data_IF_756668000024
#
_entry.id   IF_756668000024
#
_cell.length_a   1.000
_cell.length_b   1.000
_cell.length_c   1.000
_cell.angle_alpha   90.00
_cell.angle_beta   90.00
_cell.angle_gamma   90.00
#
_symmetry.space_group_name_H-M   'P 1'
#
loop_
_entity.id
_entity.type
_entity.pdbx_description
1 polymer ?
#
# COMPACT_ATOMS: atom_id res chain seq x y z
N UNK A 1 42.05 2.04 22.99
CA UNK A 1 40.49 3.04 23.64
C UNK A 1 39.40 2.71 22.78
N UNK A 2 38.84 2.12 23.69
CA UNK A 2 37.51 1.12 23.31
C UNK A 2 36.56 3.32 22.88
N UNK A 3 35.95 3.56 22.04
CA UNK A 3 35.02 4.17 21.69
C UNK A 3 33.72 4.27 22.82
N UNK A 4 33.90 4.80 24.36
CA UNK A 4 32.46 4.25 24.68
C UNK A 4 31.48 4.79 24.30
N UNK A 5 30.61 4.53 22.84
CA UNK A 5 29.92 4.79 22.27
C UNK A 5 28.97 5.29 23.84
N UNK A 6 28.90 6.25 24.89
CA UNK A 6 27.84 6.15 25.17
C UNK A 6 26.32 5.90 24.80
N UNK A 7 25.79 4.94 24.57
CA UNK A 7 24.58 4.49 24.20
C UNK A 7 23.48 4.96 25.13
N UNK A 8 22.99 6.00 24.97
CA UNK A 8 21.81 6.79 25.33
C UNK A 8 20.80 5.92 24.53
N UNK A 9 20.68 4.48 24.86
CA UNK A 9 19.14 4.00 24.24
C UNK A 9 18.11 4.50 24.65
N UNK A 10 18.43 5.19 25.90
CA UNK A 10 17.19 5.64 26.75
C UNK A 10 16.58 6.62 26.42
N UNK A 11 16.75 7.05 24.88
CA UNK A 11 16.48 8.17 24.65
C UNK A 11 14.90 8.34 24.06
N UNK A 12 14.61 7.00 23.83
CA UNK A 12 13.18 6.94 22.64
C UNK A 12 12.51 5.91 23.30
N UNK A 13 11.15 5.46 23.06
CA UNK A 13 10.28 4.53 23.76
C UNK A 13 11.11 3.11 22.79
N UNK A 14 11.11 1.95 23.72
CA UNK A 14 11.56 1.04 23.53
C UNK A 14 10.36 -0.12 23.34
N UNK A 15 10.78 -1.19 22.38
CA UNK A 15 9.94 -2.42 22.21
C UNK A 15 9.64 -2.99 23.75
N UNK A 16 8.58 -3.50 23.99
CA UNK A 16 8.41 -4.63 25.01
C UNK A 16 8.61 -6.32 24.46
N UNK A 17 8.47 -6.36 23.17
CA UNK A 17 8.04 -7.60 22.76
C UNK A 17 9.21 -7.92 22.01
N UNK A 18 9.45 -9.14 21.64
CA UNK A 18 10.46 -10.27 20.80
C UNK A 18 10.37 -9.37 18.89
N UNK A 19 9.27 -9.45 18.66
CA UNK A 19 8.64 -9.21 17.05
C UNK A 19 8.72 -8.11 16.46
N UNK A 20 8.25 -6.67 16.77
CA UNK A 20 7.59 -5.75 16.74
C UNK A 20 9.39 -5.07 16.01
N UNK A 21 10.46 -5.34 16.54
CA UNK A 21 11.52 -4.06 16.12
C UNK A 21 11.29 -3.22 14.66
N UNK A 22 11.10 -4.37 13.39
CA UNK A 22 11.14 -3.55 12.52
C UNK A 22 9.59 -2.58 12.33
N UNK A 23 9.21 -2.92 13.35
CA UNK A 23 7.67 -1.83 13.29
C UNK A 23 8.27 -0.53 13.92
N UNK A 24 8.92 -0.61 14.89
CA UNK A 24 9.14 0.43 16.10
C UNK A 24 10.60 1.61 14.74
N UNK A 25 11.12 0.73 13.65
CA UNK A 25 12.06 1.30 12.62
C UNK A 25 11.30 1.99 12.30
N UNK A 26 10.24 1.53 11.48
CA UNK A 26 9.40 2.06 10.32
C UNK A 26 8.42 3.60 11.18
N UNK A 27 7.91 3.48 12.51
CA UNK A 27 7.46 4.24 13.25
C UNK A 27 8.58 5.43 13.79
N UNK A 28 9.75 5.26 14.30
CA UNK A 28 10.94 6.48 14.37
C UNK A 28 10.88 7.24 12.61
N UNK A 29 11.06 6.77 11.77
CA UNK A 29 11.24 6.95 10.43
C UNK A 29 10.06 8.01 9.76
N UNK A 30 8.72 7.42 9.64
CA UNK A 30 7.45 8.06 9.81
C UNK A 30 7.37 9.24 11.17
N UNK A 31 7.43 9.01 12.08
CA UNK A 31 7.58 10.23 12.96
C UNK A 31 9.11 11.34 12.59
N UNK A 32 9.87 11.22 12.31
CA UNK A 32 11.09 11.79 11.92
C UNK A 32 10.78 12.46 10.95
N UNK A 33 10.43 11.77 9.85
CA UNK A 33 9.76 12.71 8.29
C UNK A 33 8.63 13.74 8.76
N UNK A 34 8.06 13.16 9.46
CA UNK A 34 6.63 14.12 10.18
C UNK A 34 7.04 15.61 10.92
N UNK A 35 8.17 14.91 12.10
CA UNK A 35 8.09 16.29 13.14
C UNK A 35 9.59 17.05 13.28
N UNK A 36 10.52 16.00 12.26
CA UNK A 36 11.76 17.25 12.35
C UNK A 36 11.36 18.15 11.63
N UNK A 37 12.25 19.14 12.37
CA UNK A 37 12.61 20.25 11.39
C UNK A 37 12.95 20.01 10.18
N UNK A 38 12.86 21.11 8.65
CA UNK A 38 13.61 21.34 7.45
C UNK A 38 15.00 21.15 7.47
N UNK A 39 15.59 21.75 8.94
CA UNK A 39 17.05 21.25 9.15
C UNK A 39 17.32 20.74 10.14
N UNK A 40 17.59 19.74 10.09
CA UNK A 40 17.43 18.63 11.78
C UNK A 40 18.97 18.90 12.26
N UNK A 41 19.57 19.52 13.68
CA UNK A 41 20.59 19.61 14.32
C UNK A 41 20.86 18.74 15.37
N UNK A 42 22.04 19.01 16.38
CA UNK A 42 22.05 18.47 17.41
C UNK A 42 21.42 19.08 18.66
N UNK A 43 20.86 19.82 18.29
CA UNK A 43 20.61 20.99 19.48
C UNK A 43 18.96 19.65 19.39
N UNK A 44 18.42 20.14 18.13
CA UNK A 44 17.25 19.40 18.02
C UNK A 44 17.16 17.73 18.40
N UNK A 45 17.59 16.99 18.94
CA UNK A 45 17.54 15.73 19.69
C UNK A 45 17.25 15.37 20.81
N UNK A 46 16.30 16.58 21.57
CA UNK A 46 16.13 16.24 22.02
C UNK A 46 13.92 16.24 22.37
N UNK A 47 14.00 16.70 20.92
CA UNK A 47 12.94 16.73 20.59
C UNK A 47 12.23 15.51 20.79
N UNK A 48 12.83 14.13 20.70
CA UNK A 48 12.43 12.80 20.74
C UNK A 48 13.30 12.45 21.92
N UNK A 49 12.00 11.97 22.54
CA UNK A 49 12.33 10.96 24.18
C UNK A 49 11.53 10.27 24.62
N UNK A 50 11.99 9.46 25.81
CA UNK A 50 10.94 8.67 26.23
C UNK A 50 9.46 8.91 26.28
N UNK A 51 8.79 10.42 26.02
CA UNK A 51 7.66 10.36 25.74
C UNK A 51 6.88 11.11 24.04
N UNK A 52 7.69 10.12 23.64
CA UNK A 52 7.64 10.93 22.12
C UNK A 52 6.34 10.16 21.36
N UNK A 53 6.14 8.45 21.93
CA UNK A 53 4.90 8.21 21.52
C UNK A 53 4.71 7.12 22.42
N UNK A 54 3.46 6.58 22.19
CA UNK A 54 3.08 5.18 22.99
C UNK A 54 3.82 4.00 22.90
N UNK A 55 4.15 2.74 23.49
CA UNK A 55 5.27 2.08 22.79
C UNK A 55 3.83 0.89 22.17
N UNK A 56 2.22 0.84 22.34
CA UNK A 56 1.81 0.65 21.77
C UNK A 56 1.39 0.79 20.04
N UNK A 57 1.38 2.22 20.32
CA UNK A 57 1.58 2.73 18.64
C UNK A 57 2.13 1.81 17.52
N UNK A 58 3.63 1.99 17.77
CA UNK A 58 3.98 1.22 16.68
C UNK A 58 3.60 -0.49 16.06
N UNK A 59 2.92 -0.93 16.88
CA UNK A 59 2.39 -2.24 16.81
C UNK A 59 1.21 -2.04 16.12
N UNK A 60 0.41 -0.92 16.28
CA UNK A 60 -0.46 -0.95 15.04
C UNK A 60 -0.25 -1.05 13.34
N UNK A 61 0.95 -0.36 13.15
CA UNK A 61 1.63 0.04 11.84
C UNK A 61 1.26 -1.73 11.32
N UNK A 62 1.34 -3.01 12.12
CA UNK A 62 0.94 -3.96 11.20
C UNK A 62 -0.17 -3.95 10.14
N UNK A 63 -1.23 -3.49 11.28
CA UNK A 63 -2.71 -3.67 10.41
C UNK A 63 -2.33 -2.43 9.19
N UNK A 64 -2.16 -1.59 9.21
CA UNK A 64 -2.13 -0.53 8.28
C UNK A 64 -0.80 -0.82 6.88
N UNK A 65 0.11 -1.27 7.52
CA UNK A 65 1.21 -1.98 6.80
C UNK A 65 0.13 -2.92 5.59
N UNK A 66 -0.82 -3.97 6.09
CA UNK A 66 -1.10 -5.44 5.35
C UNK A 66 -2.20 -4.10 4.53
N UNK A 67 -2.97 -3.23 5.16
CA UNK A 67 -4.00 -2.69 4.91
C UNK A 67 -3.45 -1.92 3.57
N UNK A 68 -2.24 -1.43 2.95
CA UNK A 68 -1.83 -0.76 2.45
C UNK A 68 -1.35 -1.64 1.12
N UNK A 69 -0.81 -2.73 1.70
CA UNK A 69 -0.54 -3.49 0.41
C UNK A 69 -1.24 -4.20 -0.29
N UNK A 70 -2.66 -4.59 0.12
CA UNK A 70 -3.83 -5.13 -0.31
C UNK A 70 -4.47 -3.92 -1.36
N UNK A 71 -4.24 -2.80 -0.78
CA UNK A 71 -4.74 -1.69 -1.35
C UNK A 71 -3.80 -1.36 -2.72
N UNK A 72 -2.71 -1.64 -2.69
CA UNK A 72 -1.54 -1.07 -3.73
C UNK A 72 -2.01 -2.26 -4.53
N UNK A 73 -2.29 -3.51 -4.47
CA UNK A 73 -2.19 -4.79 -5.24
C UNK A 73 -3.48 -4.41 -5.91
N UNK A 74 -4.58 -3.74 -5.53
CA UNK A 74 -6.00 -4.11 -6.33
C UNK A 74 -5.39 -2.74 -7.20
N UNK A 75 -5.27 -1.69 -6.75
CA UNK A 75 -4.70 -0.34 -7.43
C UNK A 75 -4.13 -0.51 -8.82
N UNK A 76 -3.25 -1.74 -8.82
CA UNK A 76 -2.10 -2.23 -10.14
C UNK A 76 -3.32 -3.28 -11.08
N UNK A 77 -4.22 -3.76 -10.58
CA UNK A 77 -4.99 -4.59 -11.26
C UNK A 77 -6.38 -3.80 -12.25
N UNK A 78 -6.84 -2.43 -11.70
CA UNK A 78 -7.90 -1.84 -11.71
C UNK A 78 -6.99 -0.75 -13.00
N UNK A 79 -5.56 -0.42 -13.06
CA UNK A 79 -4.81 0.54 -13.83
C UNK A 79 -4.97 -0.05 -15.41
N UNK A 80 -4.45 -1.31 -15.25
CA UNK A 80 -4.70 -2.37 -16.47
C UNK A 80 -6.03 -2.27 -17.83
N UNK A 81 -6.80 -2.11 -16.66
CA UNK A 81 -8.21 -2.09 -17.10
C UNK A 81 -8.57 -0.87 -17.73
N UNK A 82 -7.81 0.23 -17.46
CA UNK A 82 -8.62 1.57 -17.83
C UNK A 82 -7.70 2.10 -18.83
N UNK A 83 -6.81 1.23 -19.40
CA UNK A 83 -6.11 1.93 -20.82
C UNK A 83 -6.81 1.52 -22.50
N UNK A 84 -7.84 0.78 -22.05
CA UNK A 84 -8.19 0.02 -23.18
C UNK A 84 -9.80 0.46 -23.34
N UNK A 85 -9.71 2.13 -23.57
CA UNK A 85 -11.52 2.65 -24.04
C UNK A 85 -10.66 4.24 -25.12
N UNK A 86 -10.21 3.47 -26.53
CA UNK A 86 -9.87 4.41 -27.42
C UNK A 86 -11.29 5.81 -28.11
N UNK A 87 -10.77 7.07 -27.99
CA UNK A 87 -10.86 7.85 -28.93
C UNK A 87 -10.47 7.78 -30.15
N UNK A 88 -11.54 7.88 -31.13
CA UNK A 88 -11.43 8.18 -32.73
C UNK A 88 -12.52 7.25 -33.79
N UNK A 89 -13.11 7.73 -34.06
CA UNK A 89 -13.97 6.93 -35.51
C UNK A 89 -13.47 7.84 -36.07
N UNK A 90 -12.89 7.47 -37.99
CA UNK A 90 -14.10 7.59 -38.74
C UNK A 90 -14.59 6.62 -39.85
N UNK A 91 -15.61 6.32 -40.03
CA UNK A 91 -15.95 6.04 -41.69
C UNK A 91 -15.54 5.17 -42.88
N UNK A 92 -15.76 4.55 -42.74
CA UNK A 92 -16.30 3.50 -44.62
C UNK A 92 -17.42 2.93 -44.43
N UNK A 93 -18.36 3.06 -45.89
CA UNK A 93 -19.57 2.55 -45.78
C UNK A 93 -19.89 1.57 -47.07
N UNK A 94 -20.86 0.80 -47.17
CA UNK A 94 -21.44 0.61 -48.02
C UNK A 94 -22.91 -0.20 -47.34
N UNK A 95 -24.04 -0.11 -47.59
CA UNK A 95 -24.96 -0.54 -48.57
C UNK A 95 -25.41 -1.80 -48.72
N UNK A 96 -26.62 -2.69 -48.05
CA UNK A 96 -26.93 -3.61 -48.48
C UNK A 96 -28.18 -4.50 -47.17
N UNK A 97 -29.67 -4.21 -48.02
CA UNK A 97 -30.67 -4.35 -47.24
C UNK A 97 -30.85 -5.80 -46.95
N UNK A 98 -31.00 -5.91 -45.26
CA UNK A 98 -31.56 -7.64 -45.22
C UNK A 98 -32.99 -7.84 -45.97
N UNK A 99 -33.61 -9.28 -45.99
CA UNK A 99 -33.48 -10.17 -44.88
C UNK A 99 -33.40 -11.65 -45.45
N UNK A 100 -33.81 -12.67 -44.34
CA UNK A 100 -34.36 -13.95 -44.90
C UNK A 100 -33.07 -14.69 -44.15
N UNK A 101 -33.49 -15.90 -43.64
CA UNK A 101 -33.77 -16.79 -42.93
C UNK A 101 -33.60 -17.65 -41.92
N UNK A 102 -34.64 -18.05 -40.70
CA UNK A 102 -34.46 -19.00 -39.85
C UNK A 102 -33.30 -19.93 -39.28
N UNK A 103 -33.35 -19.92 -38.13
CA UNK A 103 -33.73 -21.05 -37.33
C UNK A 103 -32.60 -21.11 -35.55
N UNK A 104 -34.00 -20.82 -34.44
CA UNK A 104 -33.98 -21.10 -33.80
C UNK A 104 -34.27 -22.72 -33.20
N UNK A 105 -33.73 -23.63 -32.15
CA UNK A 105 -32.65 -23.75 -31.21
C UNK A 105 -32.64 -25.12 -31.28
N UNK A 106 -31.42 -25.52 -30.26
CA UNK A 106 -31.38 -26.98 -29.63
C UNK A 106 -30.34 -27.13 -28.46
N UNK A 107 -30.86 -26.82 -27.52
CA UNK A 107 -30.61 -27.51 -26.10
C UNK A 107 -31.00 -28.58 -25.84
N UNK A 108 -30.46 -30.02 -25.20
CA UNK A 108 -29.79 -29.93 -24.03
C UNK A 108 -28.49 -30.96 -23.82
N UNK A 109 -27.59 -30.52 -23.14
CA UNK A 109 -27.03 -31.84 -22.16
C UNK A 109 -26.98 -31.45 -20.60
N UNK A 110 -27.79 -33.21 -20.26
CA UNK A 110 -28.14 -33.51 -19.30
C UNK A 110 -27.58 -34.54 -19.25
N UNK A 111 -26.34 -34.88 -18.00
CA UNK A 111 -25.77 -35.85 -17.92
C UNK A 111 -25.77 -36.38 -16.37
N UNK A 112 -26.18 -37.05 -16.05
CA UNK A 112 -26.38 -38.22 -14.79
C UNK A 112 -26.39 -39.25 -15.35
N UNK A 113 -25.11 -39.79 -13.83
CA UNK A 113 -25.17 -41.43 -13.47
C UNK A 113 -24.24 -41.76 -14.03
#
# INVERSE_FOLDING_TARGET
MALEVEESIDMVPQQQNDYDCGLFVLYYMQRFIQEAPERFRKKDYSMFGKRWFRPEEPSQLRDQIRHLIHSCRETELTKDATASSGEGQPKIGNDGTDPSDASEPKTPKHLSE
#
